data_IF_923376435495
#
_entry.id   IF_923376435495
#
_cell.length_a   1.000
_cell.length_b   1.000
_cell.length_c   1.000
_cell.angle_alpha   90.00
_cell.angle_beta   90.00
_cell.angle_gamma   90.00
#
_symmetry.space_group_name_H-M   'P 1'
#
loop_
_entity.id
_entity.type
_entity.pdbx_description
1 polymer ?
#
# COMPACT_ATOMS: atom_id res chain seq x y z
N UNK A 1 28.10 4.56 -5.48
CA UNK A 1 27.39 5.05 -4.25
C UNK A 1 26.39 6.53 -4.72
N UNK A 2 27.16 7.55 -4.68
CA UNK A 2 26.33 8.50 -4.88
C UNK A 2 25.21 8.81 -5.76
N UNK A 3 25.81 7.99 -6.85
CA UNK A 3 24.57 8.35 -8.33
C UNK A 3 23.46 7.29 -7.98
N UNK A 4 23.22 6.35 -7.10
CA UNK A 4 22.52 5.19 -6.74
C UNK A 4 21.45 5.73 -6.12
N UNK A 5 22.23 6.59 -4.95
CA UNK A 5 21.25 7.01 -3.91
C UNK A 5 20.56 8.41 -4.46
N UNK A 6 21.16 8.98 -5.64
CA UNK A 6 20.33 9.83 -6.76
C UNK A 6 19.11 9.98 -7.22
N UNK A 7 19.44 8.45 -7.51
CA UNK A 7 18.26 7.65 -8.77
C UNK A 7 17.46 6.98 -7.79
N UNK A 8 17.31 6.54 -6.58
CA UNK A 8 16.39 5.79 -5.58
C UNK A 8 15.69 6.86 -5.16
N UNK A 9 16.10 8.25 -4.74
CA UNK A 9 15.47 9.47 -4.39
C UNK A 9 14.53 10.04 -5.50
N UNK A 10 15.16 10.46 -6.57
CA UNK A 10 14.05 10.39 -7.79
C UNK A 10 13.01 9.70 -7.68
N UNK A 11 13.49 8.14 -7.50
CA UNK A 11 12.12 7.27 -8.00
C UNK A 11 11.30 7.23 -6.53
N UNK A 12 11.65 7.87 -5.22
CA UNK A 12 10.98 7.76 -4.29
C UNK A 12 10.33 9.36 -4.46
N UNK A 13 10.80 10.15 -5.45
CA UNK A 13 9.50 11.74 -5.71
C UNK A 13 8.41 11.27 -6.52
N UNK A 14 8.89 10.20 -7.34
CA UNK A 14 8.05 9.89 -8.81
C UNK A 14 6.61 9.48 -7.66
N UNK A 15 7.08 8.69 -6.43
CA UNK A 15 5.95 7.68 -6.02
C UNK A 15 4.91 8.61 -5.42
N UNK A 16 5.56 9.76 -4.54
CA UNK A 16 4.98 9.97 -3.60
C UNK A 16 3.60 11.77 -4.53
N UNK A 17 3.80 11.27 -5.57
CA UNK A 17 2.78 12.37 -6.85
C UNK A 17 1.65 11.87 -7.31
N UNK A 18 1.50 10.14 -6.86
CA UNK A 18 0.28 8.90 -7.58
C UNK A 18 -0.58 9.51 -6.63
N UNK A 19 -1.11 10.69 -5.42
CA UNK A 19 -2.14 10.65 -4.83
C UNK A 19 -3.51 11.20 -6.31
N UNK A 20 -4.07 10.71 -6.74
CA UNK A 20 -5.24 10.19 -7.99
C UNK A 20 -6.39 10.23 -7.13
N UNK A 21 -7.32 11.74 -6.60
CA UNK A 21 -8.53 11.17 -5.70
C UNK A 21 -9.50 11.28 -7.47
N UNK A 22 -10.19 10.35 -7.03
CA UNK A 22 -11.22 10.35 -8.14
C UNK A 22 -12.69 9.76 -7.59
N UNK A 23 -13.08 11.00 -7.03
CA UNK A 23 -14.33 10.90 -6.89
C UNK A 23 -15.33 11.63 -8.30
N UNK A 24 -16.00 10.81 -8.39
CA UNK A 24 -16.64 10.75 -10.28
C UNK A 24 -15.83 10.83 -11.20
N UNK A 25 -15.65 9.80 -11.97
CA UNK A 25 -15.19 9.58 -13.65
C UNK A 25 -15.56 8.41 -14.35
N UNK A 26 -15.18 8.61 -15.60
CA UNK A 26 -15.77 7.33 -16.47
C UNK A 26 -14.82 6.22 -16.47
N UNK A 27 -15.00 4.99 -17.31
CA UNK A 27 -14.40 3.38 -17.22
C UNK A 27 -13.17 3.83 -17.23
N UNK A 28 -12.19 4.40 -17.98
CA UNK A 28 -10.59 4.84 -18.06
C UNK A 28 -10.20 5.06 -16.86
N UNK A 29 -10.54 6.27 -16.37
CA UNK A 29 -9.94 6.75 -14.69
C UNK A 29 -10.39 5.43 -13.87
N UNK A 30 -11.07 4.92 -13.94
CA UNK A 30 -11.76 3.80 -13.19
C UNK A 30 -10.25 2.76 -13.22
N UNK A 31 -9.89 2.75 -14.69
CA UNK A 31 -8.74 1.51 -15.22
C UNK A 31 -7.32 2.58 -14.71
N UNK A 32 -7.25 3.90 -14.71
CA UNK A 32 -5.77 4.96 -14.20
C UNK A 32 -5.80 4.35 -12.55
N UNK A 33 -6.68 4.71 -11.58
CA UNK A 33 -7.03 4.52 -10.72
C UNK A 33 -6.33 3.08 -9.96
N UNK A 34 -7.23 2.03 -10.61
CA UNK A 34 -6.58 0.53 -10.33
C UNK A 34 -4.80 0.35 -10.40
N UNK A 35 -4.73 0.72 -11.64
CA UNK A 35 -3.22 1.15 -11.92
C UNK A 35 -2.00 2.00 -11.03
N UNK A 36 -2.52 3.05 -10.56
CA UNK A 36 -1.94 4.17 -9.90
C UNK A 36 -1.99 3.14 -8.25
N UNK A 37 -3.50 2.65 -7.87
CA UNK A 37 -3.33 1.63 -6.81
C UNK A 37 -2.22 0.71 -6.06
N UNK A 38 -2.46 0.06 -7.75
CA UNK A 38 -1.51 -1.17 -7.89
C UNK A 38 -0.10 -0.75 -7.41
N UNK A 39 0.68 0.27 -8.49
CA UNK A 39 1.68 0.45 -8.44
C UNK A 39 2.31 1.08 -7.31
N UNK A 40 1.78 1.84 -6.53
CA UNK A 40 1.62 2.77 -5.03
C UNK A 40 1.58 1.38 -4.53
N UNK A 41 0.78 0.47 -4.22
CA UNK A 41 0.64 -0.52 -3.08
C UNK A 41 2.61 -1.63 -3.56
N UNK A 42 2.22 -1.85 -4.52
CA UNK A 42 3.57 -2.60 -5.06
C UNK A 42 4.73 -2.03 -4.22
N UNK A 43 5.24 -0.58 -4.73
CA UNK A 43 6.25 -0.22 -4.32
C UNK A 43 6.61 -0.12 -3.03
N UNK A 44 5.25 0.68 -2.17
CA UNK A 44 5.24 1.10 -0.64
C UNK A 44 4.86 -0.07 0.67
N UNK A 45 4.94 -1.11 0.16
CA UNK A 45 4.54 -2.32 0.73
C UNK A 45 5.31 -2.42 1.96
N UNK A 46 6.64 -1.81 2.27
CA UNK A 46 7.43 -2.13 2.98
C UNK A 46 7.70 -0.78 3.96
N UNK A 47 6.55 0.39 3.54
CA UNK A 47 6.11 1.40 4.74
C UNK A 47 4.52 0.41 6.28
N UNK A 48 4.76 -0.65 5.32
CA UNK A 48 3.72 -0.93 6.45
C UNK A 48 4.74 -2.12 7.58
N UNK A 49 5.61 -2.40 7.93
CA UNK A 49 6.29 -2.51 8.55
C UNK A 49 6.76 -1.41 9.82
N UNK A 50 6.92 -0.18 9.92
CA UNK A 50 7.05 0.91 10.68
C UNK A 50 5.65 1.16 11.25
N UNK A 51 4.67 1.61 10.43
CA UNK A 51 3.09 0.92 10.77
C UNK A 51 2.61 0.65 11.38
N UNK A 52 2.68 -1.14 11.19
CA UNK A 52 2.33 -2.12 12.47
C UNK A 52 3.05 -2.05 13.85
N UNK A 53 4.57 -1.56 13.58
CA UNK A 53 5.54 -1.26 14.73
C UNK A 53 4.50 0.21 15.58
N UNK A 54 4.47 1.04 15.00
CA UNK A 54 3.64 2.11 15.49
C UNK A 54 2.33 1.56 16.40
N UNK A 55 1.85 1.05 15.42
CA UNK A 55 -0.06 0.76 15.48
C UNK A 55 0.26 -0.56 17.08
N UNK A 56 0.91 -1.56 16.54
CA UNK A 56 1.57 -2.63 18.08
C UNK A 56 2.03 -1.87 18.98
N UNK A 57 2.81 -0.66 18.83
CA UNK A 57 3.32 -0.23 20.12
C UNK A 57 1.71 0.22 21.21
N UNK A 58 1.44 1.04 20.02
CA UNK A 58 0.42 1.88 21.14
C UNK A 58 -1.08 0.91 21.37
N UNK A 59 -0.86 -0.72 20.92
CA UNK A 59 -2.43 -1.79 21.73
C UNK A 59 -1.56 -2.09 22.39
N UNK A 60 -0.35 -2.97 22.69
CA UNK A 60 0.15 -4.14 23.45
C UNK A 60 1.97 -3.54 23.80
N UNK A 61 2.07 -2.79 23.38
CA UNK A 61 3.03 -2.14 24.09
C UNK A 61 4.61 -2.23 23.29
N UNK A 62 5.74 -1.88 23.42
CA UNK A 62 7.11 -1.90 23.20
C UNK A 62 7.80 -3.22 22.95
N UNK A 63 7.56 -4.58 24.13
CA UNK A 63 8.32 -5.54 24.05
C UNK A 63 7.36 -6.41 22.81
N UNK A 64 6.24 -6.13 22.47
CA UNK A 64 5.14 -6.86 21.83
C UNK A 64 5.48 -6.07 20.18
N UNK A 65 5.74 -4.66 19.91
CA UNK A 65 5.77 -3.88 18.63
C UNK A 65 7.37 -4.47 18.14
N UNK A 66 8.05 -4.88 19.05
CA UNK A 66 9.54 -4.91 18.84
C UNK A 66 9.67 -6.70 17.61
N UNK A 67 8.53 -7.47 18.60
CA UNK A 67 9.06 -8.47 18.24
C UNK A 67 7.98 -9.33 16.74
N UNK A 68 6.60 -9.52 17.30
CA UNK A 68 5.56 -9.47 16.90
C UNK A 68 4.85 -8.43 16.06
N UNK A 69 5.21 -7.56 16.14
CA UNK A 69 4.62 -6.09 15.44
C UNK A 69 5.77 -6.33 13.94
N UNK A 70 6.94 -6.59 14.45
CA UNK A 70 7.68 -6.39 12.75
C UNK A 70 7.30 -7.57 12.29
N UNK A 71 7.22 -8.95 12.86
CA UNK A 71 6.89 -9.97 11.80
C UNK A 71 5.49 -10.02 11.09
N UNK A 72 4.64 -9.03 11.85
CA UNK A 72 2.82 -8.95 11.34
C UNK A 72 3.11 -7.86 10.13
N UNK A 73 4.38 -7.00 10.70
CA UNK A 73 4.35 -5.81 9.79
C UNK A 73 5.34 -6.32 8.09
N UNK A 74 5.68 -7.40 8.47
CA UNK A 74 6.31 -8.51 7.15
C UNK A 74 5.54 -8.82 6.60
N UNK A 75 4.16 -9.85 7.13
CA UNK A 75 3.49 -10.26 6.39
C UNK A 75 2.64 -9.38 5.64
N UNK A 76 1.92 -7.66 6.13
CA UNK A 76 1.61 -7.07 5.56
C UNK A 76 1.84 -6.26 4.48
N UNK A 77 3.63 -6.16 5.07
CA UNK A 77 4.30 -5.99 3.39
C UNK A 77 4.30 -6.93 2.06
N UNK A 78 4.34 -7.77 2.21
CA UNK A 78 4.44 -8.95 1.20
C UNK A 78 2.75 -9.16 0.76
N UNK A 79 1.58 -9.09 1.69
CA UNK A 79 0.60 -8.99 0.76
C UNK A 79 0.26 -7.76 0.16
N UNK A 80 0.80 -6.61 0.50
CA UNK A 80 0.28 -5.11 0.06
C UNK A 80 1.13 -5.44 -1.40
N UNK A 81 2.44 -5.53 -1.19
CA UNK A 81 3.28 -5.76 -2.48
C UNK A 81 2.59 -6.58 -3.65
N UNK A 82 2.33 -7.64 -3.05
CA UNK A 82 1.25 -8.91 -3.72
C UNK A 82 0.37 -8.54 -4.32
N UNK A 83 -0.61 -7.63 -4.08
CA UNK A 83 -1.77 -7.16 -3.80
C UNK A 83 -1.63 -5.93 -5.23
N UNK A 84 -0.55 -5.42 -4.84
CA UNK A 84 -0.43 -4.44 -6.04
C UNK A 84 -0.10 -4.55 -7.19
N UNK A 85 0.82 -5.65 -6.93
CA UNK A 85 1.31 -6.53 -8.52
C UNK A 85 0.03 -6.92 -8.85
N UNK A 86 -0.79 -7.85 -8.79
CA UNK A 86 -2.30 -7.96 -8.76
C UNK A 86 -3.07 -7.00 -9.41
N UNK A 87 -3.27 -6.02 -8.75
CA UNK A 87 -3.90 -4.88 -9.12
C UNK A 87 -3.00 -3.93 -10.66
N UNK A 88 -2.16 -4.38 -10.69
CA UNK A 88 -1.35 -3.73 -11.96
C UNK A 88 -1.47 -5.06 -12.97
N UNK A 89 -1.43 -6.06 -12.95
CA UNK A 89 -1.66 -6.77 -13.63
C UNK A 89 -3.36 -6.92 -14.07
N UNK A 90 -4.00 -6.80 -13.56
CA UNK A 90 -5.41 -6.57 -13.54
C UNK A 90 -5.96 -5.50 -13.92
N UNK A 91 -5.07 -4.17 -14.21
CA UNK A 91 -5.75 -3.11 -13.73
C UNK A 91 -6.99 -2.71 -15.01
N UNK A 92 -6.95 -3.22 -15.91
CA UNK A 92 -8.30 -3.38 -16.77
C UNK A 92 -9.12 -4.22 -16.51
N UNK A 93 -9.49 -4.65 -15.20
CA UNK A 93 -10.64 -4.61 -14.50
C UNK A 93 -10.68 -3.87 -13.44
N UNK A 94 -11.57 -2.87 -13.70
CA UNK A 94 -11.64 -2.00 -12.03
C UNK A 94 -12.82 -2.89 -10.99
N UNK A 95 -11.55 -2.96 -10.34
CA UNK A 95 -12.33 -4.06 -9.41
C UNK A 95 -11.79 -2.81 -7.46
N UNK A 96 -11.98 -2.91 -6.97
CA UNK A 96 -11.38 -2.12 -5.61
C UNK A 96 -10.33 -3.14 -5.07
N UNK A 97 -9.25 -2.38 -4.50
CA UNK A 97 -8.50 -3.09 -4.15
C UNK A 97 -8.51 -4.33 -2.49
N UNK A 98 -7.97 -5.01 -2.82
CA UNK A 98 -8.18 -6.51 -1.83
C UNK A 98 -7.29 -5.53 -0.64
N UNK A 99 -6.11 -4.43 -0.51
CA UNK A 99 -5.63 -4.27 0.79
C UNK A 99 -6.43 -3.34 1.38
N UNK A 100 -6.64 -2.90 3.03
CA UNK A 100 -7.45 -2.07 3.26
C UNK A 100 -6.52 -1.17 4.37
N UNK A 101 -6.19 -0.04 4.60
CA UNK A 101 -6.75 1.07 3.59
C UNK A 101 -5.90 1.41 2.20
N UNK A 102 -6.56 1.70 0.77
CA UNK A 102 -6.56 1.49 -0.08
C UNK A 102 -4.79 2.20 -0.59
N UNK A 103 -4.22 3.11 0.17
CA UNK A 103 -2.86 3.15 0.63
C UNK A 103 -2.36 3.22 1.95
N UNK A 104 -1.19 3.08 1.66
CA UNK A 104 -0.08 2.91 3.19
C UNK A 104 -0.50 4.13 4.02
N UNK A 105 -0.61 5.30 3.38
CA UNK A 105 -0.61 6.54 4.00
C UNK A 105 -2.08 6.89 4.23
N UNK A 106 -3.00 6.35 4.09
CA UNK A 106 -4.38 6.81 4.03
C UNK A 106 -4.85 6.89 5.74
N UNK A 107 -4.47 5.49 6.35
CA UNK A 107 -5.07 6.36 7.74
C UNK A 107 -3.80 5.06 8.37
N UNK A 108 -2.88 5.49 8.74
CA UNK A 108 -1.81 5.19 9.42
C UNK A 108 -2.08 4.55 11.00
N UNK A 109 -3.03 5.10 11.51
CA UNK A 109 -3.51 4.74 12.66
C UNK A 109 -4.24 3.36 12.68
N UNK A 110 -4.77 2.95 11.92
CA UNK A 110 -5.41 1.49 11.13
C UNK A 110 -4.64 0.39 10.61
N UNK A 111 -4.48 -0.47 11.22
CA UNK A 111 -4.29 -2.29 11.04
C UNK A 111 -4.75 -2.14 9.39
N UNK A 112 -3.55 -3.14 8.84
CA UNK A 112 -3.86 -3.29 7.71
C UNK A 112 -4.92 -4.78 7.56
N UNK A 113 -5.87 -4.60 6.65
CA UNK A 113 -6.92 -5.75 6.40
C UNK A 113 -7.22 -5.70 4.86
N UNK A 114 -7.62 -7.31 4.86
CA UNK A 114 -7.73 -7.68 3.37
C UNK A 114 -9.08 -8.43 3.16
N UNK A 115 -9.92 -7.82 2.44
CA UNK A 115 -11.04 -7.46 1.71
C UNK A 115 -11.26 -9.51 1.52
N UNK A 116 -12.20 -9.80 1.92
CA UNK A 116 -12.48 -11.05 1.66
C UNK A 116 -13.65 -11.25 0.05
N UNK A 117 -14.51 -10.50 0.01
CA UNK A 117 -15.02 -10.15 -1.02
C UNK A 117 -14.81 -9.67 -2.23
N UNK A 118 -14.54 -10.52 -3.71
CA UNK A 118 -14.23 -9.58 -4.80
C UNK A 118 -15.00 -8.05 -5.36
N UNK A 119 -15.39 -6.75 -5.34
CA UNK A 119 -16.21 -5.97 -5.68
C UNK A 119 -15.42 -5.16 -7.09
N UNK A 120 -16.43 -4.84 -7.88
CA UNK A 120 -15.98 -3.94 -8.55
C UNK A 120 -16.05 -2.28 -8.43
N UNK A 121 -15.22 -1.51 -8.37
CA UNK A 121 -14.98 -0.21 -8.21
C UNK A 121 -16.07 0.85 -8.92
#
# INVERSE_FOLDING_TARGET
MKKLCKTALIIAVLSVSASYDVSASSYPARLGAKLGNGLANAVTGIAEIPKTIIVSKRKEGVAYAATAGVITGMVHMVGRTLSGAYDLVTFMIPTKPIVTPDYVWDDFDKETSYRSTWQLR
#
